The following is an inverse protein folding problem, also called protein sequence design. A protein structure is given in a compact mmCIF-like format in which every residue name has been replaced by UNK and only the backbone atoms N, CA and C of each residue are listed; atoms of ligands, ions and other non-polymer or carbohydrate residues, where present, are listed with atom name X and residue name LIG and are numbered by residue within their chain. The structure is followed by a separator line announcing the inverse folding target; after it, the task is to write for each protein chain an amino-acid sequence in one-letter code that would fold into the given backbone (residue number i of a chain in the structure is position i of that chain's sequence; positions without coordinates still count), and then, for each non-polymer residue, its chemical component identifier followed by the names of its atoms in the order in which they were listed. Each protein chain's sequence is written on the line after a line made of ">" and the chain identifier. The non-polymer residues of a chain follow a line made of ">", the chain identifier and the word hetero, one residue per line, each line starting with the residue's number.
data_IF_193649730243
#
_entry.id   IF_193649730243
#
_cell.length_a   1.000
_cell.length_b   1.000
_cell.length_c   1.000
_cell.angle_alpha   90.00
_cell.angle_beta   90.00
_cell.angle_gamma   90.00
#
_symmetry.space_group_name_H-M   'P 1'
#
loop_
_entity.id
_entity.type
_entity.pdbx_description
1 polymer ?
#
# COMPACT_ATOMS: atom_id res chain seq x y z
N UNK A 1 56.31 30.89 -24.92
CA UNK A 1 56.74 29.80 -25.13
C UNK A 1 56.38 28.67 -24.36
N UNK A 2 54.41 28.66 -24.66
CA UNK A 2 53.12 28.11 -25.81
C UNK A 2 53.82 26.51 -25.62
N UNK A 3 52.77 25.86 -25.35
CA UNK A 3 52.27 24.62 -25.35
C UNK A 3 52.44 23.86 -23.99
N UNK A 4 51.17 22.98 -23.51
CA UNK A 4 50.58 22.44 -24.31
C UNK A 4 49.22 22.02 -23.44
N UNK A 5 48.03 21.75 -23.60
CA UNK A 5 46.84 20.98 -22.55
C UNK A 5 46.88 19.94 -23.32
N UNK A 6 46.43 18.93 -22.48
CA UNK A 6 45.71 17.75 -22.98
C UNK A 6 44.22 17.26 -22.58
N UNK A 7 43.01 17.60 -22.64
CA UNK A 7 41.44 17.36 -22.35
C UNK A 7 41.49 15.77 -22.88
N UNK A 8 41.19 14.85 -22.53
CA UNK A 8 41.24 13.48 -22.94
C UNK A 8 39.56 13.35 -22.70
N UNK A 9 39.08 13.05 -24.27
CA UNK A 9 37.58 12.94 -24.64
C UNK A 9 37.33 11.72 -25.36
N UNK A 10 36.82 11.11 -24.95
CA UNK A 10 36.37 9.94 -25.22
C UNK A 10 34.91 9.19 -24.53
N UNK A 11 34.05 8.55 -25.05
CA UNK A 11 32.83 8.19 -26.07
C UNK A 11 31.70 7.56 -25.96
N UNK A 12 30.22 8.83 -26.21
CA UNK A 12 29.34 8.18 -26.21
C UNK A 12 28.89 7.00 -27.26
N UNK A 13 28.72 5.53 -26.98
CA UNK A 13 28.18 4.63 -28.05
C UNK A 13 26.82 4.48 -28.30
N UNK A 14 25.83 5.27 -29.13
CA UNK A 14 24.49 4.65 -29.34
C UNK A 14 24.88 3.11 -30.70
N UNK A 15 23.94 2.32 -30.08
CA UNK A 15 23.85 1.16 -30.85
C UNK A 15 22.49 1.11 -31.17
N UNK A 16 22.41 1.57 -32.79
CA UNK A 16 21.16 1.54 -33.39
C UNK A 16 21.09 0.12 -34.24
N UNK A 17 20.43 -0.77 -34.18
CA UNK A 17 20.44 -1.96 -35.47
C UNK A 17 19.00 -1.88 -35.74
N UNK A 18 18.69 -2.13 -37.27
CA UNK A 18 17.86 -1.98 -37.91
C UNK A 18 17.92 -2.84 -39.15
N UNK A 19 17.54 -3.50 -39.36
CA UNK A 19 17.43 -4.85 -41.14
C UNK A 19 18.00 -5.90 -41.15
N UNK A 20 17.20 -6.60 -41.69
CA UNK A 20 15.96 -6.97 -42.08
C UNK A 20 16.04 -8.30 -42.93
N UNK A 21 15.28 -9.33 -42.85
CA UNK A 21 14.84 -10.59 -44.09
C UNK A 21 15.38 -11.95 -44.01
N UNK A 22 14.51 -12.71 -43.68
CA UNK A 22 14.12 -13.92 -43.72
C UNK A 22 12.47 -14.68 -44.05
N UNK A 23 12.02 -15.21 -45.01
CA UNK A 23 10.68 -15.60 -44.85
C UNK A 23 10.54 -16.33 -45.48
N UNK A 24 9.62 -17.50 -44.88
CA UNK A 24 9.49 -18.56 -45.35
C UNK A 24 7.54 -18.94 -44.96
N UNK A 25 6.92 -18.75 -46.04
CA UNK A 25 5.16 -18.81 -45.92
C UNK A 25 5.28 -20.31 -46.25
N UNK A 26 4.07 -21.05 -45.92
CA UNK A 26 3.08 -21.99 -46.00
C UNK A 26 1.89 -21.53 -45.39
N UNK A 27 1.08 -21.62 -46.50
CA UNK A 27 -0.33 -20.92 -46.40
C UNK A 27 -1.45 -21.88 -46.53
N UNK A 28 -3.22 -21.99 -46.74
CA UNK A 28 -3.97 -21.71 -45.41
C UNK A 28 -5.10 -23.28 -46.12
N UNK A 29 -5.72 -22.99 -44.87
CA UNK A 29 -7.65 -23.14 -45.49
C UNK A 29 -8.80 -22.39 -44.46
N UNK A 30 -9.43 -21.47 -45.42
CA UNK A 30 -10.57 -21.24 -45.42
C UNK A 30 -11.99 -21.47 -43.91
N UNK A 31 -11.95 -20.71 -43.84
CA UNK A 31 -13.17 -20.16 -43.96
C UNK A 31 -14.85 -21.51 -43.22
N UNK A 32 -15.68 -20.85 -42.56
CA UNK A 32 -17.44 -20.40 -42.69
C UNK A 32 -17.50 -19.48 -41.22
N UNK A 33 -18.24 -18.75 -41.93
CA UNK A 33 -19.04 -17.64 -41.70
C UNK A 33 -20.49 -18.35 -41.89
N UNK A 34 -21.35 -18.32 -41.29
CA UNK A 34 -23.09 -18.39 -41.36
C UNK A 34 -23.67 -18.38 -40.68
N UNK A 35 -24.44 -17.85 -39.58
CA UNK A 35 -26.02 -17.07 -39.71
C UNK A 35 -26.29 -16.40 -39.28
N UNK A 36 -26.85 -15.58 -40.38
CA UNK A 36 -28.05 -14.09 -39.41
C UNK A 36 -29.68 -14.76 -39.09
N UNK A 37 -29.94 -14.03 -38.53
CA UNK A 37 -31.71 -14.15 -38.27
C UNK A 37 -31.64 -12.09 -38.13
N UNK A 38 -32.09 -12.03 -39.20
CA UNK A 38 -33.30 -10.46 -39.23
C UNK A 38 -34.44 -11.07 -39.55
N UNK A 39 -35.36 -9.40 -39.38
CA UNK A 39 -36.55 -9.66 -40.11
C UNK A 39 -37.89 -9.40 -38.30
N UNK A 40 -38.55 -9.04 -38.17
CA UNK A 40 -38.94 -7.60 -38.61
C UNK A 40 -40.18 -7.05 -37.80
N UNK A 41 -40.14 -5.98 -38.12
CA UNK A 41 -40.67 -4.72 -37.42
C UNK A 41 -42.24 -4.71 -38.61
N UNK A 42 -43.21 -4.46 -37.71
CA UNK A 42 -44.77 -4.11 -38.09
C UNK A 42 -45.53 -3.57 -36.76
N UNK A 43 -45.54 -2.19 -37.30
CA UNK A 43 -47.05 -1.32 -36.35
C UNK A 43 -48.10 -2.71 -36.13
N UNK A 44 -49.08 -1.68 -35.55
CA UNK A 44 -49.73 -0.47 -34.48
C UNK A 44 -50.51 -1.11 -33.85
N UNK A 45 -51.11 -0.87 -32.31
CA UNK A 45 -52.14 0.01 -31.75
C UNK A 45 -51.97 0.43 -30.11
N UNK A 46 -52.42 1.21 -30.19
CA UNK A 46 -52.44 2.76 -28.95
C UNK A 46 -53.07 1.35 -27.98
N UNK A 47 -52.71 1.83 -26.20
CA UNK A 47 -53.30 2.54 -25.17
C UNK A 47 -52.37 2.82 -24.20
N UNK A 48 -52.72 4.28 -23.97
CA UNK A 48 -52.07 5.07 -22.58
C UNK A 48 -52.41 4.31 -21.94
N UNK A 49 -51.18 4.79 -20.39
CA UNK A 49 -51.07 5.70 -19.52
C UNK A 49 -49.64 5.69 -19.34
N UNK A 50 -48.81 7.07 -19.30
CA UNK A 50 -48.73 8.14 -17.71
C UNK A 50 -47.71 7.16 -17.01
N UNK A 51 -46.38 7.44 -16.29
CA UNK A 51 -46.32 8.87 -16.29
C UNK A 51 -44.43 8.43 -16.35
N UNK A 52 -43.72 10.06 -17.79
CA UNK A 52 -42.81 10.16 -17.34
C UNK A 52 -41.75 10.95 -16.00
N UNK A 53 -40.39 10.47 -15.65
CA UNK A 53 -40.34 11.78 -14.75
C UNK A 53 -38.71 12.07 -15.55
N UNK A 54 -38.35 12.95 -16.07
CA UNK A 54 -37.68 13.64 -16.43
C UNK A 54 -36.47 13.64 -15.71
N UNK A 55 -35.14 13.36 -16.24
CA UNK A 55 -33.94 13.70 -15.83
C UNK A 55 -33.49 15.02 -16.68
N UNK A 56 -33.33 16.11 -15.54
CA UNK A 56 -32.63 17.53 -16.46
C UNK A 56 -31.65 17.47 -15.95
N UNK A 57 -30.62 17.90 -16.72
CA UNK A 57 -28.81 18.75 -15.94
C UNK A 57 -29.21 19.59 -15.70
N UNK A 58 -28.52 20.00 -14.47
CA UNK A 58 -28.23 20.97 -13.94
C UNK A 58 -26.88 22.06 -14.37
N UNK A 59 -26.99 23.15 -14.96
CA UNK A 59 -25.65 24.12 -15.49
C UNK A 59 -25.14 25.03 -14.36
N UNK A 60 -24.20 24.98 -13.53
CA UNK A 60 -23.54 25.55 -12.92
C UNK A 60 -23.31 27.29 -13.17
N UNK A 61 -24.33 28.30 -12.51
CA UNK A 61 -23.64 29.81 -12.59
C UNK A 61 -23.40 29.91 -11.44
N UNK A 62 -22.31 30.53 -11.00
CA UNK A 62 -21.68 30.78 -9.78
C UNK A 62 -22.44 32.23 -9.27
N UNK A 63 -22.49 32.48 -7.94
CA UNK A 63 -21.66 33.13 -7.21
C UNK A 63 -21.55 33.79 -5.69
N UNK A 64 -21.06 33.48 -5.35
CA UNK A 64 -21.06 34.25 -3.53
C UNK A 64 -20.98 32.96 -2.56
N UNK A 65 -19.95 33.24 -2.00
CA UNK A 65 -19.73 32.65 -0.31
C UNK A 65 -20.06 33.25 0.73
N UNK A 66 -20.83 32.95 1.63
CA UNK A 66 -20.31 33.56 2.83
C UNK A 66 -19.50 32.33 3.82
N UNK A 67 -18.11 32.81 4.85
CA UNK A 67 -18.18 31.71 5.55
C UNK A 67 -18.46 31.41 6.59
N UNK A 68 -17.79 29.99 6.81
CA UNK A 68 -17.55 29.25 7.81
C UNK A 68 -18.45 29.78 9.40
N UNK A 69 -19.30 28.10 9.27
CA UNK A 69 -19.59 27.69 10.30
C UNK A 69 -19.49 26.43 10.38
N UNK A 70 -18.61 25.65 10.96
CA UNK A 70 -18.06 24.18 11.41
C UNK A 70 -18.93 23.77 12.00
N UNK A 71 -20.04 22.85 11.27
CA UNK A 71 -21.26 22.40 12.00
C UNK A 71 -20.36 20.74 12.01
N UNK A 72 -19.40 20.18 13.16
CA UNK A 72 -19.39 18.90 13.45
C UNK A 72 -20.79 18.33 13.73
N UNK A 73 -21.02 17.79 12.65
CA UNK A 73 -21.83 16.59 12.59
C UNK A 73 -21.59 15.10 13.57
N UNK A 74 -21.53 15.67 14.64
CA UNK A 74 -21.71 14.18 15.50
C UNK A 74 -22.68 13.48 14.86
N UNK A 75 -22.78 12.36 14.88
CA UNK A 75 -23.84 11.10 14.22
C UNK A 75 -23.19 9.82 15.96
N UNK A 76 -24.09 10.44 16.65
CA UNK A 76 -23.97 9.92 18.09
C UNK A 76 -24.85 8.66 17.68
N UNK A 77 -24.30 7.30 17.58
CA UNK A 77 -24.75 6.04 17.44
C UNK A 77 -25.28 5.55 18.75
N UNK A 78 -26.68 5.27 19.13
CA UNK A 78 -27.49 4.83 20.59
C UNK A 78 -27.00 3.61 20.62
N UNK A 79 -25.88 2.80 20.78
CA UNK A 79 -26.31 1.72 21.40
C UNK A 79 -24.85 1.78 22.77
N UNK A 80 -25.28 2.06 24.10
CA UNK A 80 -24.83 1.96 24.91
C UNK A 80 -25.75 1.11 26.32
N UNK A 81 -25.46 -0.27 26.48
CA UNK A 81 -25.72 -0.82 27.94
C UNK A 81 -26.13 -2.11 27.74
N UNK A 82 -25.32 -3.04 27.76
CA UNK A 82 -25.71 -4.19 28.92
C UNK A 82 -23.79 -4.68 29.36
N UNK A 83 -23.65 -4.13 30.73
CA UNK A 83 -22.35 -3.89 31.71
C UNK A 83 -22.25 -5.73 31.88
N UNK A 84 -21.33 -6.44 31.07
CA UNK A 84 -20.77 -7.10 31.31
C UNK A 84 -19.08 -7.26 31.38
N UNK A 85 -18.68 -7.21 32.36
CA UNK A 85 -17.29 -7.77 32.86
C UNK A 85 -16.35 -6.93 32.13
N UNK A 86 -15.59 -6.63 33.37
CA UNK A 86 -13.91 -5.51 32.79
C UNK A 86 -12.66 -6.31 31.86
N UNK A 87 -13.36 -6.97 30.79
CA UNK A 87 -12.52 -7.15 29.86
C UNK A 87 -12.35 -6.44 28.87
N UNK A 88 -10.95 -5.90 28.32
CA UNK A 88 -10.91 -4.80 27.30
C UNK A 88 -11.82 -5.63 26.28
N UNK A 89 -12.30 -4.88 25.62
CA UNK A 89 -12.96 -5.18 24.08
C UNK A 89 -12.28 -4.71 22.97
N UNK A 90 -12.47 -5.81 21.82
CA UNK A 90 -11.77 -5.90 20.35
C UNK A 90 -11.46 -4.88 20.07
N UNK A 91 -12.88 -3.58 20.38
CA UNK A 91 -12.62 -2.31 19.74
C UNK A 91 -11.31 -1.39 20.00
N UNK A 92 -10.89 -1.73 20.97
CA UNK A 92 -9.39 -1.31 21.42
C UNK A 92 -8.48 -1.21 20.55
N UNK A 93 -8.46 -2.63 19.73
CA UNK A 93 -7.75 -2.47 18.52
C UNK A 93 -8.03 -2.04 17.04
N UNK A 94 -9.23 -1.15 16.90
CA UNK A 94 -9.63 -0.68 15.95
C UNK A 94 -8.39 0.53 15.71
N UNK A 95 -8.25 0.79 14.50
CA UNK A 95 -7.64 2.12 13.84
C UNK A 95 -7.81 2.51 13.37
N UNK A 96 -7.99 4.03 12.91
CA UNK A 96 -8.26 5.15 12.05
C UNK A 96 -7.51 4.88 11.54
N UNK A 97 -5.87 4.83 11.46
CA UNK A 97 -4.89 4.98 10.58
C UNK A 97 -5.41 3.73 9.46
N UNK A 98 -4.86 2.47 10.15
CA UNK A 98 -5.11 1.77 9.15
C UNK A 98 -6.31 1.48 8.61
N UNK A 99 -7.33 1.95 8.69
CA UNK A 99 -8.67 2.23 7.94
C UNK A 99 -8.48 3.20 7.13
N UNK A 100 -7.25 4.25 7.43
CA UNK A 100 -7.86 5.45 6.22
C UNK A 100 -6.28 5.17 5.13
N UNK A 101 -5.65 4.11 5.56
CA UNK A 101 -4.27 3.91 4.54
C UNK A 101 -4.84 3.19 3.73
N UNK A 102 -6.06 1.83 3.83
CA UNK A 102 -6.54 0.94 3.34
C UNK A 102 -7.75 1.82 2.44
N UNK A 103 -8.09 3.03 2.41
CA UNK A 103 -8.99 3.49 1.80
C UNK A 103 -8.30 4.69 0.81
N UNK A 104 -7.22 5.45 0.78
CA UNK A 104 -6.23 5.28 0.13
C UNK A 104 -5.77 5.14 -0.63
N UNK A 105 -5.40 3.76 -0.44
CA UNK A 105 -4.63 2.59 -0.88
C UNK A 105 -5.91 2.13 -2.46
N UNK A 106 -7.27 2.45 -2.12
CA UNK A 106 -8.51 1.62 -2.59
C UNK A 106 -8.53 3.46 -3.60
N UNK A 107 -9.00 4.48 -3.07
CA UNK A 107 -8.54 5.64 -4.05
C UNK A 107 -7.50 5.71 -5.15
N UNK A 108 -6.06 5.37 -4.85
CA UNK A 108 -5.10 4.95 -5.76
C UNK A 108 -5.21 3.74 -6.69
N UNK A 109 -5.55 2.93 -6.40
CA UNK A 109 -6.47 2.40 -7.63
C UNK A 109 -7.67 2.20 -8.36
N UNK A 110 -8.67 2.73 -7.85
CA UNK A 110 -9.66 3.64 -8.95
C UNK A 110 -9.15 4.54 -9.75
N UNK A 111 -8.12 5.62 -9.19
CA UNK A 111 -7.86 6.58 -10.18
C UNK A 111 -6.45 5.96 -11.03
N UNK A 112 -5.93 4.94 -11.04
CA UNK A 112 -4.70 4.26 -11.77
C UNK A 112 -5.90 3.38 -12.80
N UNK A 113 -6.64 2.58 -12.62
CA UNK A 113 -7.88 2.41 -13.31
C UNK A 113 -8.49 2.92 -14.14
N UNK A 114 -8.85 3.79 -14.31
CA UNK A 114 -9.67 5.45 -14.78
C UNK A 114 -8.20 5.67 -15.60
N UNK A 115 -7.31 6.09 -15.08
CA UNK A 115 -6.16 6.67 -15.93
C UNK A 115 -6.08 5.84 -17.33
N UNK A 116 -6.17 4.20 -16.88
CA UNK A 116 -5.91 2.93 -17.76
C UNK A 116 -6.98 2.86 -18.90
N UNK A 117 -8.63 3.16 -18.06
CA UNK A 117 -9.54 3.31 -19.28
C UNK A 117 -9.45 4.53 -20.12
N UNK A 118 -9.21 6.04 -19.93
CA UNK A 118 -9.17 7.07 -20.40
C UNK A 118 -8.01 6.86 -21.25
N UNK A 119 -7.11 6.40 -21.05
CA UNK A 119 -6.14 6.36 -22.20
C UNK A 119 -6.33 4.94 -23.28
N UNK A 120 -6.98 4.07 -23.00
CA UNK A 120 -7.59 2.97 -23.83
C UNK A 120 -8.79 3.46 -24.92
N UNK A 121 -9.25 4.18 -24.35
CA UNK A 121 -10.48 5.72 -24.93
C UNK A 121 -9.77 7.07 -25.39
N UNK A 122 -8.75 6.78 -25.87
CA UNK A 122 -7.55 7.69 -26.46
C UNK A 122 -8.07 9.26 -26.17
N UNK A 123 -8.48 9.13 -24.61
CA UNK A 123 -9.17 11.03 -23.85
C UNK A 123 -7.67 11.12 -22.75
N UNK A 124 -7.05 11.43 -23.55
CA UNK A 124 -5.14 11.93 -22.99
C UNK A 124 -5.22 13.00 -22.01
N UNK A 125 -5.86 14.21 -22.36
CA UNK A 125 -6.45 15.22 -21.98
C UNK A 125 -6.86 14.49 -20.57
N UNK A 126 -7.59 13.99 -19.67
CA UNK A 126 -8.45 13.20 -19.26
C UNK A 126 -7.76 12.49 -18.02
N UNK A 127 -6.88 11.78 -18.93
CA UNK A 127 -6.12 10.71 -18.25
C UNK A 127 -4.42 12.05 -17.60
N UNK A 128 -4.35 13.05 -18.10
CA UNK A 128 -2.95 13.66 -17.94
C UNK A 128 -3.90 14.45 -16.78
N UNK A 129 -5.05 14.46 -16.39
CA UNK A 129 -5.79 15.55 -15.27
C UNK A 129 -5.60 14.26 -14.07
N UNK A 130 -5.68 13.01 -14.59
CA UNK A 130 -6.09 11.79 -13.78
C UNK A 130 -5.09 11.43 -12.82
N UNK A 131 -3.67 11.47 -13.68
CA UNK A 131 -2.57 11.36 -13.13
C UNK A 131 -1.91 12.49 -12.37
N UNK A 132 -2.09 13.86 -12.54
CA UNK A 132 -1.77 14.87 -12.06
C UNK A 132 -2.59 14.96 -10.71
N UNK A 133 -3.69 14.32 -10.78
CA UNK A 133 -4.78 14.33 -9.25
C UNK A 133 -3.82 12.61 -8.44
N UNK A 134 -3.50 11.42 -9.23
CA UNK A 134 -2.77 10.69 -8.25
C UNK A 134 -1.35 11.17 -7.54
N UNK A 135 -0.65 11.96 -8.66
CA UNK A 135 0.69 12.74 -8.21
C UNK A 135 0.39 13.34 -7.18
N UNK A 136 -0.69 14.02 -6.77
CA UNK A 136 -0.46 14.83 -5.89
C UNK A 136 -1.06 14.37 -4.67
N UNK A 137 -2.22 12.78 -4.63
CA UNK A 137 -2.61 12.21 -3.54
C UNK A 137 -1.19 11.54 -3.00
N UNK A 138 -0.39 10.56 -4.61
CA UNK A 138 0.61 10.18 -3.43
C UNK A 138 1.88 11.20 -2.53
N UNK A 139 2.10 12.28 -3.02
CA UNK A 139 2.18 13.55 -2.41
C UNK A 139 1.87 14.02 -0.73
N UNK A 140 0.49 13.76 -0.96
CA UNK A 140 0.26 13.90 0.40
C UNK A 140 0.65 12.81 1.56
N UNK A 141 0.57 11.70 0.77
CA UNK A 141 0.62 10.29 1.57
C UNK A 141 2.00 10.43 1.70
N UNK A 142 3.25 10.79 1.15
CA UNK A 142 4.07 10.43 1.89
C UNK A 142 4.61 11.62 2.51
N UNK A 143 4.16 12.92 2.99
CA UNK A 143 4.19 13.90 3.76
C UNK A 143 3.37 13.68 4.96
N UNK A 144 2.29 12.81 4.78
CA UNK A 144 1.61 12.43 6.21
C UNK A 144 2.76 11.28 7.05
N UNK A 145 3.06 10.35 5.62
CA UNK A 145 3.88 9.58 6.58
C UNK A 145 5.26 9.42 7.26
N UNK A 146 5.97 10.86 6.67
CA UNK A 146 6.95 11.54 6.91
C UNK A 146 6.77 11.86 8.26
N UNK A 147 4.91 12.71 8.33
CA UNK A 147 5.19 13.31 9.53
C UNK A 147 4.33 12.05 10.30
N UNK A 148 4.32 11.02 10.45
CA UNK A 148 3.96 10.20 11.42
C UNK A 148 5.02 9.66 11.62
N UNK A 149 5.80 9.11 10.68
CA UNK A 149 6.92 8.25 11.01
C UNK A 149 8.12 9.02 11.75
N UNK A 150 8.21 10.78 11.60
CA UNK A 150 9.46 11.06 11.01
C UNK A 150 10.38 10.55 9.88
N UNK A 151 11.49 11.55 9.82
CA UNK A 151 12.16 11.16 8.62
C UNK A 151 12.50 9.69 8.93
N UNK A 152 12.30 9.13 7.24
CA UNK A 152 12.31 7.55 7.46
C UNK A 152 13.97 7.33 8.14
N UNK A 153 14.15 6.21 8.55
CA UNK A 153 15.45 5.70 9.58
C UNK A 153 16.71 5.86 8.28
N UNK A 154 16.45 6.02 7.14
CA UNK A 154 17.42 5.65 5.89
C UNK A 154 17.53 7.01 5.28
N UNK A 155 16.66 8.25 5.11
CA UNK A 155 17.07 9.32 5.11
C UNK A 155 17.43 9.81 6.13
N UNK A 156 16.96 9.58 7.24
CA UNK A 156 18.01 10.09 8.15
C UNK A 156 19.64 9.70 8.64
N UNK A 157 19.57 8.42 7.80
CA UNK A 157 21.22 8.39 8.12
C UNK A 157 22.21 8.45 6.93
N UNK A 158 21.25 8.77 5.61
CA UNK A 158 21.72 9.85 4.28
C UNK A 158 21.68 11.13 4.84
N UNK A 159 21.24 11.39 5.22
CA UNK A 159 21.44 13.43 5.75
C UNK A 159 22.22 13.78 7.16
N UNK A 160 22.73 12.13 7.72
CA UNK A 160 24.04 12.26 8.42
C UNK A 160 25.23 12.21 8.44
N UNK A 161 24.81 11.05 6.71
CA UNK A 161 26.41 10.38 5.72
C UNK A 161 26.55 11.92 5.44
N UNK A 162 25.80 12.68 4.46
CA UNK A 162 25.90 13.69 4.26
C UNK A 162 26.78 15.03 4.93
N UNK A 163 26.15 14.97 6.18
CA UNK A 163 26.60 15.98 6.84
C UNK A 163 28.29 15.72 7.23
N UNK A 164 28.66 14.34 7.57
CA UNK A 164 29.84 13.80 8.26
C UNK A 164 30.59 14.30 6.79
N UNK A 165 30.36 13.81 5.49
CA UNK A 165 31.08 14.35 4.70
C UNK A 165 31.73 15.54 4.40
N UNK A 166 30.70 16.85 4.79
CA UNK A 166 30.99 18.58 4.79
C UNK A 166 31.78 18.64 5.86
N UNK A 167 31.17 17.85 6.76
CA UNK A 167 32.29 17.83 8.03
C UNK A 167 33.82 17.29 7.83
N UNK A 168 34.26 16.62 7.20
CA UNK A 168 35.18 16.17 6.92
C UNK A 168 35.76 16.85 5.78
N UNK A 169 35.33 17.50 5.14
CA UNK A 169 35.84 18.40 4.22
C UNK A 169 36.55 19.83 4.73
N UNK A 170 35.19 20.34 6.14
CA UNK A 170 36.03 21.52 6.92
C UNK A 170 37.43 21.47 7.71
N UNK A 171 37.43 20.14 8.32
CA UNK A 171 38.37 19.72 9.23
C UNK A 171 39.59 19.27 8.48
N UNK A 172 39.52 18.82 6.74
CA UNK A 172 40.90 18.76 6.16
C UNK A 172 41.27 20.49 5.80
N UNK A 173 40.17 21.55 5.53
CA UNK A 173 40.68 22.65 5.41
C UNK A 173 41.36 23.13 6.69
N UNK A 174 40.67 23.05 7.73
CA UNK A 174 41.20 23.52 9.08
C UNK A 174 42.78 23.18 9.51
N UNK A 175 43.07 22.07 8.71
CA UNK A 175 44.38 21.41 8.74
C UNK A 175 45.35 22.20 7.90
N UNK A 176 44.91 22.13 6.65
CA UNK A 176 45.37 22.54 5.76
C UNK A 176 45.56 24.58 6.09
N UNK A 177 44.93 24.86 7.30
CA UNK A 177 45.26 26.39 7.65
C UNK A 177 46.12 26.55 9.28
N UNK A 178 46.68 25.57 9.25
CA UNK A 178 46.96 25.18 10.77
C UNK A 178 46.16 25.29 11.67
N UNK A 179 45.29 25.42 11.79
CA UNK A 179 44.34 25.63 12.73
C UNK A 179 43.42 24.16 13.54
N UNK A 180 44.05 23.54 14.59
CA UNK A 180 44.69 22.27 14.52
C UNK A 180 43.18 22.56 16.06
N UNK A 181 42.74 23.75 16.58
CA UNK A 181 41.89 23.54 18.03
C UNK A 181 40.40 23.14 17.39
N UNK A 182 39.96 23.74 16.53
CA UNK A 182 39.04 23.65 15.14
C UNK A 182 38.84 22.38 14.49
N UNK A 183 40.42 21.56 14.47
CA UNK A 183 40.38 20.47 13.61
C UNK A 183 39.83 19.12 14.69
N UNK A 184 40.37 19.39 15.97
CA UNK A 184 40.00 18.72 16.83
C UNK A 184 38.29 18.71 17.47
N UNK A 185 37.57 19.25 17.40
CA UNK A 185 36.05 19.93 17.30
C UNK A 185 35.14 19.44 16.25
N UNK A 186 35.78 19.89 15.37
CA UNK A 186 35.19 18.21 13.67
C UNK A 186 35.68 17.25 14.09
N UNK A 187 36.38 16.83 14.58
CA UNK A 187 36.53 15.20 14.53
C UNK A 187 36.00 14.99 15.95
N UNK A 188 36.11 15.71 16.68
CA UNK A 188 34.67 15.17 18.03
C UNK A 188 33.03 14.98 17.12
N UNK A 189 32.76 16.33 16.50
CA UNK A 189 31.65 15.70 16.07
C UNK A 189 31.23 15.04 15.21
N UNK A 190 32.19 14.93 14.05
CA UNK A 190 32.09 13.67 13.46
C UNK A 190 32.18 12.35 14.43
N UNK A 191 32.84 12.10 15.16
CA UNK A 191 32.72 10.83 15.90
C UNK A 191 31.33 10.15 16.69
N UNK A 192 30.52 11.81 16.81
CA UNK A 192 29.52 11.80 17.80
C UNK A 192 28.20 11.03 16.04
N UNK A 193 28.32 12.17 15.06
CA UNK A 193 27.36 12.21 14.29
C UNK A 193 27.83 10.36 13.49
N UNK A 194 29.12 9.70 13.44
CA UNK A 194 29.11 8.56 12.97
C UNK A 194 28.38 7.50 13.90
N UNK A 195 28.53 7.87 15.14
CA UNK A 195 27.49 6.88 16.04
C UNK A 195 26.79 6.99 15.98
N UNK A 196 25.81 8.06 15.52
CA UNK A 196 24.55 8.12 14.97
C UNK A 196 24.06 7.97 13.72
N UNK A 197 24.84 7.72 12.93
CA UNK A 197 24.71 7.55 11.81
C UNK A 197 24.69 6.00 11.57
N UNK A 198 25.41 5.30 12.14
CA UNK A 198 25.62 3.71 12.28
C UNK A 198 24.49 2.85 13.47
N UNK A 199 24.22 3.92 14.72
CA UNK A 199 22.30 3.22 15.16
C UNK A 199 21.53 3.65 14.29
N UNK A 200 21.41 4.71 13.63
CA UNK A 200 20.11 5.03 12.18
C UNK A 200 20.24 3.98 11.40
N UNK A 201 21.54 3.63 11.01
CA UNK A 201 21.56 2.67 9.81
C UNK A 201 21.00 0.88 10.11
N UNK A 202 21.81 0.51 11.45
CA UNK A 202 21.52 -0.66 12.10
C UNK A 202 19.51 -0.84 12.66
N UNK A 203 19.51 0.26 13.02
CA UNK A 203 17.63 0.51 12.59
C UNK A 203 17.18 0.10 11.69
N UNK A 204 17.38 0.90 10.41
CA UNK A 204 16.92 0.99 8.92
C UNK A 204 17.20 -1.08 8.23
N UNK A 205 18.52 -1.70 8.52
CA UNK A 205 18.74 -2.66 8.13
C UNK A 205 17.95 -3.59 8.87
N UNK A 206 17.60 -3.51 10.57
CA UNK A 206 16.37 -4.24 11.27
C UNK A 206 15.01 -4.10 10.57
N UNK A 207 14.80 -2.95 10.05
CA UNK A 207 13.49 -2.77 9.24
C UNK A 207 13.24 -3.93 8.07
N UNK A 208 14.57 -3.75 7.41
CA UNK A 208 14.30 -4.46 6.35
C UNK A 208 14.45 -5.85 6.04
N UNK A 209 15.52 -6.45 6.77
CA UNK A 209 15.16 -7.93 7.08
C UNK A 209 14.74 -8.06 8.14
N UNK A 210 12.94 -7.61 9.23
CA UNK A 210 12.11 -8.45 9.42
C UNK A 210 11.42 -9.35 9.00
N UNK A 211 11.69 -10.30 9.77
CA UNK A 211 11.00 -11.70 9.29
C UNK A 211 9.78 -11.63 10.03
N UNK A 212 8.45 -11.87 9.25
CA UNK A 212 7.24 -11.82 9.26
C UNK A 212 6.80 -13.34 9.92
N UNK A 213 6.00 -13.70 10.98
CA UNK A 213 5.15 -15.24 11.53
C UNK A 213 4.15 -15.22 10.20
N UNK A 214 3.57 -14.29 9.72
CA UNK A 214 2.56 -14.30 8.84
C UNK A 214 2.72 -14.01 7.60
N UNK A 215 1.49 -13.93 6.58
CA UNK A 215 1.66 -13.77 5.41
C UNK A 215 0.50 -12.69 4.86
N UNK A 216 1.02 -12.28 4.36
CA UNK A 216 -0.70 -11.37 3.22
C UNK A 216 -1.39 -12.48 2.48
N UNK A 217 -2.68 -12.07 2.78
CA UNK A 217 -3.68 -12.78 3.05
C UNK A 217 -4.07 -14.29 3.97
N UNK A 218 -3.15 -14.75 4.49
CA UNK A 218 -3.44 -15.66 5.26
C UNK A 218 -4.40 -15.14 6.15
N UNK A 219 -4.91 -16.61 6.47
CA UNK A 219 -6.29 -16.32 7.95
C UNK A 219 -5.57 -16.77 9.14
N UNK A 220 -6.23 -15.56 9.87
CA UNK A 220 -5.59 -15.42 11.24
C UNK A 220 -6.47 -15.33 12.30
N UNK A 221 -6.57 -15.17 13.38
CA UNK A 221 -7.18 -15.73 14.90
C UNK A 221 -6.65 -14.94 16.22
N UNK A 222 -7.53 -13.72 16.18
CA UNK A 222 -6.71 -13.30 17.42
C UNK A 222 -6.73 -14.39 19.13
N UNK A 223 -5.22 -14.54 19.36
CA UNK A 223 -5.26 -15.19 20.53
C UNK A 223 -6.33 -15.08 21.45
N UNK A 224 -6.58 -13.77 22.63
CA UNK A 224 -7.12 -13.34 23.29
C UNK A 224 -8.60 -12.97 23.34
N UNK A 225 -9.13 -11.98 22.00
CA UNK A 225 -10.42 -11.81 21.57
C UNK A 225 -11.14 -12.96 20.66
N UNK A 226 -10.52 -13.69 20.03
CA UNK A 226 -10.98 -15.05 19.14
C UNK A 226 -11.34 -14.55 18.25
N UNK A 227 -11.60 -13.27 17.63
CA UNK A 227 -11.97 -12.73 16.15
C UNK A 227 -11.22 -13.59 15.09
N UNK A 228 -11.76 -14.16 14.30
CA UNK A 228 -10.77 -14.33 12.65
C UNK A 228 -11.21 -13.33 11.55
N UNK A 229 -9.80 -12.88 11.35
CA UNK A 229 -9.38 -12.19 10.42
C UNK A 229 -8.47 -12.37 9.55
N UNK A 230 -8.21 -11.48 8.36
CA UNK A 230 -7.46 -11.81 7.03
C UNK A 230 -6.25 -10.74 7.09
N UNK A 231 -4.89 -10.77 6.95
CA UNK A 231 -4.03 -9.90 6.68
C UNK A 231 -3.99 -9.40 5.61
N UNK A 232 -3.97 -7.99 5.95
CA UNK A 232 -4.26 -7.20 4.45
C UNK A 232 -3.12 -6.15 4.30
N UNK A 233 -1.84 -5.87 5.53
CA UNK A 233 -0.90 -4.80 5.47
C UNK A 233 -0.30 -5.49 6.65
N UNK A 234 1.11 -4.99 6.85
CA UNK A 234 2.11 -5.60 7.62
C UNK A 234 3.04 -4.45 7.68
N UNK A 235 3.58 -3.89 9.27
CA UNK A 235 4.63 -2.64 9.33
C UNK A 235 5.38 -3.68 10.40
N UNK A 236 6.69 -3.24 9.96
CA UNK A 236 7.88 -3.91 10.52
C UNK A 236 7.83 -3.69 12.17
N UNK A 237 7.50 -2.36 12.88
CA UNK A 237 7.08 -1.36 13.98
C UNK A 237 6.01 -0.82 14.01
N UNK A 238 5.19 -1.02 15.53
CA UNK A 238 4.14 0.05 15.20
C UNK A 238 3.92 1.62 15.10
N UNK A 239 3.74 1.50 13.73
CA UNK A 239 2.99 2.63 13.28
C UNK A 239 2.36 3.61 13.50
N UNK A 240 1.54 3.35 14.71
CA UNK A 240 0.37 4.38 15.17
C UNK A 240 1.09 5.48 16.58
N UNK A 241 -0.22 5.82 16.17
CA UNK A 241 -0.24 7.38 17.08
C UNK A 241 0.20 6.70 18.82
N UNK A 242 0.45 7.81 19.29
CA UNK A 242 0.83 7.43 21.18
C UNK A 242 0.02 7.06 21.59
N UNK A 243 -1.63 8.22 21.13
CA UNK A 243 -2.97 7.40 21.79
C UNK A 243 -3.33 6.42 21.58
N UNK A 244 -3.52 6.18 20.60
CA UNK A 244 -3.53 4.34 20.06
C UNK A 244 -2.85 3.56 20.84
N UNK A 245 -1.75 3.60 21.14
CA UNK A 245 -0.85 2.76 21.52
C UNK A 245 -1.12 2.79 23.06
N UNK A 246 -1.71 3.56 24.06
CA UNK A 246 -1.78 3.93 25.38
C UNK A 246 -2.72 3.18 25.40
N UNK A 247 -4.37 3.04 24.27
CA UNK A 247 -5.71 2.35 24.12
C UNK A 247 -5.36 1.01 24.10
N UNK A 248 -4.63 0.64 22.94
CA UNK A 248 -4.40 -0.72 22.54
C UNK A 248 -3.27 -1.34 23.40
N UNK A 249 -2.74 -0.50 24.91
CA UNK A 249 -1.92 -1.29 25.72
C UNK A 249 -0.49 -1.65 25.24
N UNK A 250 -0.02 -1.53 23.91
CA UNK A 250 1.42 -1.99 23.53
C UNK A 250 2.26 -1.87 24.24
N UNK A 251 2.66 -1.04 25.65
CA UNK A 251 3.19 -1.10 26.50
C UNK A 251 3.44 -2.33 27.11
N UNK A 252 2.02 -2.70 27.61
CA UNK A 252 2.09 -3.59 28.63
C UNK A 252 2.66 -5.54 27.66
N UNK A 253 2.73 -5.18 26.62
CA UNK A 253 2.67 -6.50 24.96
C UNK A 253 4.50 -7.00 25.59
N UNK A 254 4.84 -8.41 25.42
CA UNK A 254 6.13 -8.92 26.11
C UNK A 254 7.15 -8.50 25.04
N UNK A 255 7.08 -8.15 23.67
CA UNK A 255 7.77 -7.35 22.90
C UNK A 255 7.84 -5.89 22.11
N UNK A 256 6.84 -5.33 23.23
CA UNK A 256 6.58 -3.93 23.30
C UNK A 256 5.89 -4.00 21.70
N UNK A 257 6.59 -2.39 21.34
CA UNK A 257 6.36 -1.65 19.61
C UNK A 257 7.42 -2.06 18.89
N UNK A 258 8.58 -2.94 19.43
CA UNK A 258 9.57 -3.45 18.18
C UNK A 258 9.44 -4.71 17.73
N UNK A 259 8.11 -5.04 17.77
CA UNK A 259 7.63 -5.96 17.09
C UNK A 259 7.05 -5.93 15.82
N UNK A 260 6.81 -6.53 14.69
CA UNK A 260 5.89 -6.25 13.62
C UNK A 260 4.77 -6.55 14.04
N UNK A 261 3.74 -5.69 13.78
CA UNK A 261 2.12 -5.24 13.55
C UNK A 261 1.92 -5.46 12.33
N UNK A 262 0.52 -6.03 12.52
CA UNK A 262 -0.42 -6.33 11.37
C UNK A 262 -1.62 -5.35 10.89
N UNK A 263 -1.86 -5.45 9.98
CA UNK A 263 -3.08 -4.87 9.55
C UNK A 263 -4.21 -5.75 9.25
N UNK A 264 -5.21 -5.85 10.07
CA UNK A 264 -6.03 -7.03 9.32
C UNK A 264 -7.71 -6.68 9.06
N UNK A 265 -8.31 -7.35 8.44
CA UNK A 265 -9.82 -7.56 8.34
C UNK A 265 -10.07 -8.11 8.83
N UNK A 266 -11.12 -7.83 9.66
CA UNK A 266 -12.16 -8.62 10.62
C UNK A 266 -13.29 -9.34 10.01
N UNK A 267 -13.91 -10.44 10.13
CA UNK A 267 -14.91 -10.91 9.62
C UNK A 267 -16.03 -10.45 10.47
N UNK A 268 -17.13 -9.78 9.38
CA UNK A 268 -18.03 -9.08 9.90
C UNK A 268 -19.24 -9.72 10.63
N UNK A 269 -18.88 -10.94 10.59
CA UNK A 269 -19.76 -12.30 11.54
C UNK A 269 -19.38 -12.81 12.74
N UNK A 270 -18.07 -12.16 13.04
CA UNK A 270 -17.40 -12.40 14.29
C UNK A 270 -17.72 -10.98 15.50
N UNK A 271 -17.49 -10.22 14.57
CA UNK A 271 -17.46 -8.76 15.07
C UNK A 271 -17.67 -7.56 13.85
N UNK A 272 -19.03 -6.94 14.53
CA UNK A 272 -20.04 -6.51 13.29
C UNK A 272 -19.19 -5.32 13.56
N UNK A 273 -18.84 -4.42 14.62
CA UNK A 273 -18.03 -2.99 14.92
C UNK A 273 -16.75 -2.76 14.69
N UNK A 274 -16.12 -3.62 14.55
CA UNK A 274 -14.98 -3.86 14.08
C UNK A 274 -14.46 -4.73 12.32
N UNK A 275 -14.31 -3.49 11.73
CA UNK A 275 -14.18 -4.11 10.57
C UNK A 275 -12.46 -4.33 10.14
N UNK A 276 -11.77 -3.00 10.53
CA UNK A 276 -10.61 -2.82 10.66
C UNK A 276 -9.57 -2.89 11.86
N UNK A 277 -8.60 -4.31 12.33
CA UNK A 277 -7.64 -3.84 13.37
C UNK A 277 -6.51 -3.91 13.07
N UNK A 278 -5.80 -2.94 14.27
CA UNK A 278 -4.07 -2.98 14.11
C UNK A 278 -3.52 -3.78 15.16
N UNK A 279 -2.67 -5.07 14.86
CA UNK A 279 -2.71 -6.26 16.05
C UNK A 279 -1.28 -6.18 16.42
N UNK A 280 -0.48 -6.95 17.27
CA UNK A 280 1.00 -7.22 17.01
C UNK A 280 0.62 -8.59 16.99
N UNK A 281 1.91 -8.74 16.30
CA UNK A 281 2.41 -10.28 15.72
C UNK A 281 2.52 -11.39 16.93
N UNK A 282 2.02 -11.11 18.14
CA UNK A 282 2.44 -11.94 19.23
C UNK A 282 1.02 -12.07 20.07
N UNK A 283 -0.26 -10.93 19.21
CA UNK A 283 -1.71 -11.64 19.59
C UNK A 283 -2.36 -12.24 18.61
N UNK A 284 -1.56 -12.67 17.69
CA UNK A 284 -2.15 -13.16 16.19
C UNK A 284 -2.11 -14.84 16.38
N UNK A 285 -2.72 -15.69 16.03
CA UNK A 285 -2.62 -17.03 15.59
C UNK A 285 -2.70 -17.59 14.60
N UNK A 286 -1.97 -18.29 13.89
CA UNK A 286 -2.38 -19.12 12.86
C UNK A 286 -3.60 -20.06 13.20
N UNK A 287 -4.61 -20.36 12.65
CA UNK A 287 -5.78 -21.10 12.33
C UNK A 287 -4.77 -22.60 12.27
N UNK A 288 -5.56 -23.53 13.30
CA UNK A 288 -5.15 -25.00 13.28
C UNK A 288 -5.60 -25.72 12.37
N UNK A 289 -6.70 -25.64 11.73
CA UNK A 289 -7.45 -26.09 10.32
C UNK A 289 -7.68 -24.94 9.31
N UNK A 290 -7.59 -26.02 8.32
CA UNK A 290 -8.09 -25.22 6.94
C UNK A 290 -9.49 -24.76 7.21
N UNK A 291 -9.23 -23.54 7.25
CA UNK A 291 -10.84 -22.76 7.54
C UNK A 291 -11.13 -22.10 6.34
N UNK A 292 -11.87 -22.99 5.25
CA UNK A 292 -12.70 -22.82 4.36
C UNK A 292 -14.16 -21.79 4.64
N UNK A 293 -14.52 -21.48 5.32
CA UNK A 293 -15.74 -21.16 6.20
C UNK A 293 -15.76 -19.44 5.05
N UNK A 294 -17.15 -19.40 5.21
CA UNK A 294 -17.56 -18.11 4.61
C UNK A 294 -16.82 -17.15 5.47
N UNK A 295 -15.75 -15.64 4.68
CA UNK A 295 -15.52 -14.84 4.99
C UNK A 295 -16.56 -13.71 4.64
N UNK A 296 -16.69 -12.86 5.40
CA UNK A 296 -17.65 -11.73 5.09
C UNK A 296 -16.98 -10.16 5.43
N UNK A 297 -16.72 -9.55 4.82
CA UNK A 297 -16.09 -8.23 4.82
C UNK A 297 -15.95 -7.17 3.36
N UNK A 298 -16.41 -6.04 3.43
CA UNK A 298 -16.76 -4.73 2.00
C UNK A 298 -15.27 -5.08 1.23
N UNK A 299 -14.00 -4.89 2.27
CA UNK A 299 -13.03 -4.68 1.75
C UNK A 299 -12.16 -6.18 0.48
N UNK A 300 -12.79 -7.33 1.32
CA UNK A 300 -12.25 -8.55 0.60
C UNK A 300 -11.92 -8.66 -1.02
N UNK A 301 -13.27 -8.12 -1.58
CA UNK A 301 -13.87 -8.26 -3.10
C UNK A 301 -12.94 -7.09 -3.94
N UNK A 302 -11.94 -6.24 -3.22
CA UNK A 302 -10.89 -5.07 -3.73
C UNK A 302 -9.27 -6.16 -3.18
N UNK A 303 -9.25 -6.41 -2.15
CA UNK A 303 -7.72 -6.52 -1.75
C UNK A 303 -7.51 -8.15 -2.52
N UNK A 304 -8.21 -8.38 -3.22
CA UNK A 304 -8.23 -10.08 -2.63
C UNK A 304 -8.63 -10.81 -4.24
N UNK A 305 -7.96 -11.36 -4.74
CA UNK A 305 -8.53 -11.91 -6.00
C UNK A 305 -9.46 -13.13 -5.87
N UNK A 306 -9.72 -13.96 -4.88
CA UNK A 306 -9.78 -15.39 -4.31
C UNK A 306 -9.57 -15.78 -3.14
N UNK A 307 -9.58 -17.08 -2.83
CA UNK A 307 -9.55 -17.81 -2.20
C UNK A 307 -8.40 -19.27 -2.66
N UNK A 308 -7.18 -19.65 -2.07
CA UNK A 308 -6.49 -20.39 -2.64
C UNK A 308 -7.38 -22.30 -2.33
N UNK A 309 -6.38 -23.06 -2.61
CA UNK A 309 -7.34 -24.86 -2.33
C UNK A 309 -6.73 -24.77 -0.74
N UNK A 310 -5.65 -23.84 -0.40
CA UNK A 310 -5.43 -24.04 1.05
C UNK A 310 -6.72 -22.84 1.97
N UNK A 311 -7.59 -21.93 1.51
CA UNK A 311 -8.31 -21.11 2.16
C UNK A 311 -7.52 -20.20 2.48
N UNK A 312 -6.15 -20.02 1.98
CA UNK A 312 -5.93 -18.40 2.31
C UNK A 312 -6.38 -17.80 1.85
N UNK A 313 -6.71 -16.34 1.52
CA UNK A 313 -7.22 -14.85 0.40
C UNK A 313 -5.60 -14.88 -0.80
N UNK A 314 -5.69 -14.77 -1.86
CA UNK A 314 -4.83 -14.50 -2.76
C UNK A 314 -4.85 -12.76 -2.88
N UNK A 315 -3.89 -12.00 -2.56
CA UNK A 315 -3.52 -10.70 -2.55
C UNK A 315 -3.12 -10.14 -3.89
N UNK A 316 -4.09 -9.27 -4.36
CA UNK A 316 -4.23 -8.28 -5.73
C UNK A 316 -2.67 -7.53 -5.55
N UNK A 317 -1.96 -7.96 -7.04
CA UNK A 317 -0.81 -7.61 -7.75
C UNK A 317 0.36 -6.29 -6.67
N UNK A 318 -1.27 -4.89 -6.79
CA UNK A 318 -0.97 -3.84 -6.50
C UNK A 318 -0.19 -4.30 -4.95
N UNK A 319 -1.23 -4.59 -4.04
CA UNK A 319 -1.01 -5.05 -2.76
C UNK A 319 0.56 -5.78 -2.18
N UNK A 320 0.78 -6.79 -3.25
CA UNK A 320 2.15 -7.23 -2.94
C UNK A 320 3.28 -6.17 -3.08
N UNK A 321 2.92 -5.27 -4.34
CA UNK A 321 4.36 -4.73 -4.57
C UNK A 321 4.32 -3.38 -3.87
N UNK A 322 2.81 -2.92 -3.07
CA UNK A 322 3.13 -2.28 -2.03
C UNK A 322 4.13 -2.67 -0.82
N UNK A 323 3.98 -3.70 -0.36
CA UNK A 323 4.72 -4.66 0.80
C UNK A 323 6.27 -5.14 0.09
N UNK A 324 6.70 -5.00 -0.88
CA UNK A 324 7.81 -5.97 -1.65
C UNK A 324 7.55 -7.46 -1.16
N UNK A 325 6.26 -8.25 -0.96
CA UNK A 325 6.49 -9.40 -0.74
C UNK A 325 5.77 -10.59 -2.17
N UNK A 326 7.22 -11.49 -2.34
CA UNK A 326 6.44 -12.97 -3.53
C UNK A 326 5.32 -13.26 -3.18
N UNK A 327 4.17 -13.76 -4.20
CA UNK A 327 3.47 -14.22 -4.12
C UNK A 327 3.70 -15.51 -3.47
N UNK A 328 3.18 -16.09 -2.45
CA UNK A 328 2.85 -17.27 -1.96
C UNK A 328 2.11 -18.53 -3.03
N UNK A 329 2.34 -19.10 -3.39
CA UNK A 329 2.24 -20.40 -4.00
C UNK A 329 1.80 -21.77 -3.49
N UNK A 330 1.19 -22.37 -3.35
CA UNK A 330 0.58 -23.48 -2.32
C UNK A 330 1.26 -24.46 -3.16
N UNK A 331 2.18 -25.85 -2.21
CA UNK A 331 2.56 -26.72 -3.25
C UNK A 331 1.49 -27.98 -4.12
N UNK A 332 1.66 -28.14 -5.13
CA UNK A 332 1.13 -28.95 -5.75
C UNK A 332 0.86 -30.00 -4.97
N UNK A 333 0.20 -30.67 -4.79
CA UNK A 333 0.12 -32.28 -4.29
C UNK A 333 0.12 -33.00 -5.36
N UNK A 334 1.19 -33.69 -5.98
CA UNK A 334 1.17 -34.34 -7.10
C UNK A 334 0.57 -35.75 -6.95
N UNK A 335 -0.94 -35.95 -6.65
CA UNK A 335 -1.75 -37.48 -6.61
C UNK A 335 -2.28 -37.84 -8.06
N UNK A 336 -0.80 -37.63 -8.71
CA UNK A 336 -1.15 -38.41 -9.90
C UNK A 336 -0.18 -39.73 -10.61
N UNK A 337 -0.83 -41.01 -10.57
CA UNK A 337 -0.12 -42.22 -10.89
C UNK A 337 1.04 -42.83 -10.05
N UNK A 338 0.08 -43.70 -9.54
CA UNK A 338 -0.11 -45.16 -9.25
C UNK A 338 -1.16 -45.84 -8.83
N UNK A 339 -1.81 -45.73 -10.11
CA UNK A 339 -3.04 -47.01 -10.38
C UNK A 339 -1.68 -47.76 -11.20
N UNK A 340 -1.30 -48.71 -10.47
CA UNK A 340 -0.78 -50.14 -11.45
C UNK A 340 -1.02 -51.67 -10.15
N UNK A 341 -2.34 -51.90 -10.38
CA UNK A 341 -2.97 -53.45 -10.13
C UNK A 341 -3.03 -54.02 -10.93
#
# INVERSE_FOLDING_TARGET
>A
MVQGVSVSTLLVTTCRCSGVYGSENLCPRRSKLMNKMLVNCGHEKECLWGEGIVFKPFVISGADMPRQRSLRVGATWLFKGSDQGQGMDASAERSETANEDILVFFFQLDLATRVQYALNMEQYDIAQQLRNKLTEVEAEVIKQQEAKTGSSSKSEAQDKAISILRLRADMQKAIENENYAVAAELRDEISKLEAESLAASAKALVYENVQYAFRLGQKVRHEKFGYRAVICGMDPVCCESNSWKEIAQVEKLSRGCNQPFYQVLVDMRADPNLLVAYVAEENLLAPEKLDKGRFDHPYVSFLFYGMDSAGDFIPIKQLLEKYNRPRHEVPEDSTDDVEDT
#
